data_IF_361520898925
#
_entry.id   IF_361520898925
#
_cell.length_a   1.000
_cell.length_b   1.000
_cell.length_c   1.000
_cell.angle_alpha   90.00
_cell.angle_beta   90.00
_cell.angle_gamma   90.00
#
_symmetry.space_group_name_H-M   'P 1'
#
loop_
_entity.id
_entity.type
_entity.pdbx_description
1 polymer ?
#
# COMPACT_ATOMS: atom_id res chain seq x y z
N UNK A 1 20.45 25.29 -16.61
CA UNK A 1 19.03 25.52 -17.18
C UNK A 1 18.55 24.21 -16.98
N UNK A 2 17.51 23.95 -15.52
CA UNK A 2 16.94 22.86 -15.44
C UNK A 2 15.29 23.04 -15.93
N UNK A 3 15.09 22.11 -17.25
CA UNK A 3 14.20 21.39 -17.96
C UNK A 3 12.74 21.00 -16.82
N UNK A 4 12.31 22.37 -16.41
CA UNK A 4 11.28 22.13 -15.54
C UNK A 4 9.92 20.86 -16.47
N UNK A 5 10.04 19.76 -15.78
CA UNK A 5 9.19 18.93 -16.31
C UNK A 5 7.26 19.55 -16.22
N UNK A 6 6.97 20.64 -16.72
CA UNK A 6 5.77 20.27 -16.77
C UNK A 6 4.80 19.24 -16.68
N UNK A 7 3.94 18.86 -15.18
CA UNK A 7 3.23 18.14 -15.15
C UNK A 7 2.16 18.04 -16.03
N UNK A 8 1.66 16.65 -16.61
CA UNK A 8 0.55 16.64 -17.51
C UNK A 8 -0.64 17.09 -16.25
N UNK A 9 -1.30 17.80 -16.59
CA UNK A 9 -2.66 17.74 -15.93
C UNK A 9 -3.53 16.61 -16.68
N UNK A 10 -3.89 16.06 -15.98
CA UNK A 10 -5.25 15.28 -16.73
C UNK A 10 -6.58 15.95 -16.50
N UNK A 11 -7.35 16.05 -17.44
CA UNK A 11 -8.36 16.62 -17.70
C UNK A 11 -9.22 16.18 -17.28
N UNK A 12 -9.31 14.91 -17.78
CA UNK A 12 -10.58 13.40 -16.96
C UNK A 12 -10.27 13.52 -16.08
N UNK A 13 -11.36 13.52 -15.07
CA UNK A 13 -11.39 13.11 -13.86
C UNK A 13 -11.28 11.55 -13.77
N UNK A 14 -10.43 10.51 -12.94
CA UNK A 14 -10.54 9.80 -12.55
C UNK A 14 -11.66 9.38 -11.15
N UNK A 15 -12.15 8.26 -11.91
CA UNK A 15 -13.26 7.55 -11.20
C UNK A 15 -12.99 5.91 -10.15
N UNK A 16 -13.18 6.12 -9.11
CA UNK A 16 -12.74 5.41 -8.41
C UNK A 16 -13.63 4.09 -8.72
N UNK A 17 -12.48 2.87 -8.37
CA UNK A 17 -13.39 1.21 -9.14
C UNK A 17 -13.91 1.35 -7.32
N UNK A 18 -15.51 1.14 -7.33
CA UNK A 18 -16.29 0.76 -5.82
C UNK A 18 -16.56 -0.78 -6.69
N UNK A 19 -17.01 -1.75 -6.07
CA UNK A 19 -17.82 -2.23 -6.35
C UNK A 19 -17.00 -4.09 -6.93
N UNK A 20 -17.73 -4.99 -6.62
CA UNK A 20 -16.89 -6.53 -6.65
C UNK A 20 -16.54 -6.51 -7.97
N UNK A 21 -15.49 -7.75 -7.70
CA UNK A 21 -14.69 -7.95 -9.02
C UNK A 21 -15.41 -7.94 -10.14
N UNK A 22 -14.37 -8.17 -11.48
CA UNK A 22 -15.16 -8.85 -12.76
C UNK A 22 -15.52 -10.35 -12.87
N UNK A 23 -16.77 -10.49 -13.42
CA UNK A 23 -17.58 -11.86 -12.84
C UNK A 23 -18.39 -12.14 -12.00
N UNK A 24 -18.54 -11.13 -10.92
CA UNK A 24 -18.66 -11.50 -9.79
C UNK A 24 -20.84 -11.89 -9.90
N UNK A 25 -21.19 -11.24 -11.57
CA UNK A 25 -22.42 -11.83 -11.47
C UNK A 25 -22.78 -13.17 -11.76
N UNK A 26 -22.05 -14.16 -12.46
CA UNK A 26 -21.65 -15.38 -12.55
C UNK A 26 -21.32 -15.74 -12.03
N UNK A 27 -20.70 -15.22 -10.24
CA UNK A 27 -20.23 -16.43 -9.27
C UNK A 27 -21.52 -16.56 -8.73
N UNK A 28 -22.30 -15.13 -8.24
CA UNK A 28 -23.52 -15.14 -7.83
C UNK A 28 -24.70 -16.51 -7.93
N UNK A 29 -24.40 -16.03 -9.53
CA UNK A 29 -25.79 -17.57 -10.58
C UNK A 29 -25.29 -18.38 -10.09
N UNK A 30 -23.56 -19.29 -9.89
CA UNK A 30 -23.00 -20.67 -10.00
C UNK A 30 -24.27 -21.28 -8.64
N UNK A 31 -24.34 -22.71 -9.20
CA UNK A 31 -24.65 -23.30 -8.66
C UNK A 31 -24.04 -24.56 -8.35
N UNK A 32 -23.23 -24.40 -9.04
CA UNK A 32 -22.32 -25.69 -9.21
C UNK A 32 -21.60 -26.90 -8.20
N UNK A 33 -21.62 -26.16 -6.70
CA UNK A 33 -21.52 -27.04 -5.53
C UNK A 33 -23.06 -27.65 -4.45
N UNK A 34 -23.80 -26.91 -5.13
CA UNK A 34 -25.16 -27.19 -5.02
C UNK A 34 -26.41 -26.40 -3.89
N UNK A 35 -24.77 -25.46 -3.39
CA UNK A 35 -25.32 -24.25 -2.52
C UNK A 35 -24.96 -22.74 -3.17
N UNK A 36 -25.30 -21.77 -2.47
CA UNK A 36 -24.92 -19.86 -2.94
C UNK A 36 -23.36 -20.44 -2.37
N UNK A 37 -22.79 -19.43 -3.23
CA UNK A 37 -21.49 -18.88 -3.34
C UNK A 37 -21.10 -17.49 -2.28
N UNK A 38 -20.82 -17.41 -1.39
CA UNK A 38 -20.34 -16.22 -0.68
C UNK A 38 -20.48 -15.01 -1.69
N UNK A 39 -21.42 -13.55 -0.97
CA UNK A 39 -21.17 -12.29 -2.44
C UNK A 39 -19.94 -11.62 -2.24
N UNK A 40 -19.46 -11.63 -3.16
CA UNK A 40 -18.00 -11.02 -3.17
C UNK A 40 -18.09 -9.40 -2.93
N UNK A 41 -19.33 -8.69 -2.67
CA UNK A 41 -19.28 -7.23 -2.52
C UNK A 41 -19.53 -7.49 -0.91
N UNK A 42 -20.36 -8.34 -0.25
CA UNK A 42 -20.52 -8.02 0.70
C UNK A 42 -20.39 -9.22 2.08
N UNK A 43 -19.68 -10.26 1.55
CA UNK A 43 -19.43 -11.36 2.42
C UNK A 43 -17.80 -10.63 3.19
N UNK A 44 -18.06 -10.97 4.30
CA UNK A 44 -16.33 -10.81 5.14
C UNK A 44 -15.47 -11.22 4.43
N UNK A 45 -13.95 -11.21 4.88
CA UNK A 45 -13.04 -12.14 4.52
C UNK A 45 -13.11 -13.33 5.47
N UNK A 46 -13.45 -13.12 7.09
CA UNK A 46 -13.62 -14.24 7.32
C UNK A 46 -14.46 -15.61 7.44
N UNK A 47 -15.72 -15.07 6.70
CA UNK A 47 -17.04 -15.95 6.05
C UNK A 47 -16.51 -16.48 4.65
N UNK A 48 -15.88 -15.64 3.52
CA UNK A 48 -14.98 -16.38 2.78
C UNK A 48 -14.11 -17.22 3.22
N UNK A 49 -12.89 -17.18 4.05
CA UNK A 49 -12.22 -17.85 4.65
C UNK A 49 -12.45 -19.30 5.48
N UNK A 50 -13.60 -18.96 5.97
CA UNK A 50 -14.40 -20.15 6.71
C UNK A 50 -14.97 -21.11 5.46
N UNK A 51 -15.87 -20.37 4.48
CA UNK A 51 -16.28 -21.08 3.09
C UNK A 51 -15.84 -21.85 2.46
N UNK A 52 -14.02 -21.39 2.12
CA UNK A 52 -13.31 -22.43 1.26
C UNK A 52 -11.96 -22.81 1.96
N UNK A 53 -12.66 -23.21 3.99
CA UNK A 53 -12.14 -24.10 4.97
C UNK A 53 -12.97 -25.45 4.44
N UNK A 54 -14.38 -25.30 4.46
CA UNK A 54 -15.10 -26.14 4.55
C UNK A 54 -15.05 -26.99 2.63
N UNK A 55 -14.42 -26.82 1.82
CA UNK A 55 -14.41 -27.29 0.38
C UNK A 55 -13.31 -28.47 0.02
N UNK A 56 -13.71 -29.47 -0.66
CA UNK A 56 -12.41 -29.97 -0.84
C UNK A 56 -11.84 -29.56 -2.06
N UNK A 57 -10.78 -30.33 -1.82
CA UNK A 57 -9.38 -29.42 -2.94
C UNK A 57 -9.94 -29.27 -4.58
N UNK A 58 -10.73 -30.57 -5.07
CA UNK A 58 -11.50 -30.32 -6.15
C UNK A 58 -12.62 -29.86 -6.31
N UNK A 59 -13.29 -29.61 -5.11
CA UNK A 59 -14.42 -27.61 -5.29
C UNK A 59 -13.77 -26.81 -5.33
N UNK A 60 -12.45 -26.40 -4.61
CA UNK A 60 -11.65 -25.35 -4.54
C UNK A 60 -11.62 -25.21 -6.14
N UNK A 61 -10.66 -25.88 -6.81
CA UNK A 61 -10.38 -26.42 -8.23
C UNK A 61 -11.45 -26.09 -8.99
N UNK A 62 -12.65 -26.11 -9.09
CA UNK A 62 -14.08 -26.00 -9.77
C UNK A 62 -13.85 -24.63 -9.69
N UNK A 63 -13.93 -23.91 -8.72
CA UNK A 63 -14.42 -22.52 -8.55
C UNK A 63 -13.37 -21.52 -9.08
N UNK A 64 -11.77 -22.21 -8.72
CA UNK A 64 -11.19 -21.28 -9.47
C UNK A 64 -10.68 -21.54 -11.07
N UNK A 65 -10.89 -22.60 -11.86
CA UNK A 65 -11.41 -22.61 -13.45
C UNK A 65 -12.36 -21.72 -13.71
N UNK A 66 -13.63 -21.70 -13.27
CA UNK A 66 -14.94 -21.12 -14.17
C UNK A 66 -14.82 -19.81 -13.25
N UNK A 67 -14.21 -19.20 -12.46
CA UNK A 67 -14.19 -17.72 -11.78
C UNK A 67 -12.94 -17.28 -11.13
N UNK A 68 -12.07 -17.17 -12.25
CA UNK A 68 -10.65 -16.74 -11.80
C UNK A 68 -10.45 -15.36 -11.48
N UNK A 69 -11.24 -14.59 -11.98
CA UNK A 69 -11.02 -13.05 -11.29
C UNK A 69 -11.74 -12.71 -10.08
N UNK A 70 -12.79 -13.49 -9.68
CA UNK A 70 -13.42 -13.96 -8.36
C UNK A 70 -12.32 -14.40 -7.21
N UNK A 71 -12.32 -15.16 -7.71
CA UNK A 71 -10.97 -15.96 -6.94
C UNK A 71 -9.95 -14.82 -6.26
N UNK A 72 -8.93 -14.64 -7.76
CA UNK A 72 -7.62 -14.08 -7.46
C UNK A 72 -8.39 -12.96 -6.60
N UNK A 73 -9.56 -11.94 -6.75
CA UNK A 73 -10.02 -11.23 -5.96
C UNK A 73 -10.79 -10.95 -4.62
N UNK A 74 -10.89 -12.54 -3.98
CA UNK A 74 -11.65 -12.38 -3.08
C UNK A 74 -10.55 -12.26 -1.56
N UNK A 75 -11.15 -11.51 -0.63
CA UNK A 75 -10.16 -11.39 0.13
C UNK A 75 -10.79 -12.41 1.23
N UNK A 76 -9.67 -13.32 2.02
CA UNK A 76 -9.62 -14.63 2.89
C UNK A 76 -10.27 -15.41 2.12
N UNK A 77 -10.12 -15.83 1.00
CA UNK A 77 -9.86 -16.82 -0.41
C UNK A 77 -8.28 -17.36 -0.02
N UNK A 78 -8.40 -18.48 0.33
CA UNK A 78 -6.62 -18.95 0.40
C UNK A 78 -5.50 -18.60 -0.81
N UNK A 79 -4.09 -18.48 0.03
CA UNK A 79 -3.09 -17.50 -0.76
C UNK A 79 -3.24 -17.94 -2.45
N UNK A 80 -2.39 -19.35 -1.97
CA UNK A 80 -2.00 -20.23 -3.35
C UNK A 80 -3.05 -20.61 -4.44
N UNK A 81 -4.82 -20.26 -3.59
CA UNK A 81 -5.76 -20.25 -4.78
C UNK A 81 -5.85 -18.71 -5.49
N UNK A 82 -5.60 -17.52 -4.69
CA UNK A 82 -5.83 -16.48 -5.21
C UNK A 82 -4.32 -16.30 -6.04
N UNK A 83 -3.31 -16.84 -5.69
CA UNK A 83 -2.14 -16.87 -7.10
C UNK A 83 -2.43 -17.51 -8.20
N UNK A 84 -2.80 -18.92 -7.98
CA UNK A 84 -3.21 -19.58 -9.41
C UNK A 84 -4.37 -18.95 -10.44
N UNK A 85 -5.46 -18.23 -9.62
CA UNK A 85 -6.39 -17.86 -10.11
C UNK A 85 -6.02 -16.51 -10.56
N UNK A 86 -5.41 -15.40 -10.22
CA UNK A 86 -4.60 -14.16 -10.77
C UNK A 86 -3.58 -14.72 -12.00
N UNK A 87 -3.32 -16.03 -11.75
CA UNK A 87 -2.35 -16.46 -12.78
C UNK A 87 -3.07 -16.39 -14.35
N UNK A 88 -4.23 -17.17 -14.18
CA UNK A 88 -5.31 -17.36 -14.98
C UNK A 88 -6.13 -16.14 -15.94
N UNK A 89 -6.06 -15.61 -14.86
CA UNK A 89 -6.96 -14.20 -15.04
C UNK A 89 -6.25 -13.10 -15.78
N UNK A 90 -4.82 -12.88 -15.45
CA UNK A 90 -3.30 -12.56 -16.36
C UNK A 90 -3.09 -13.01 -17.75
N UNK A 91 -3.13 -14.70 -17.99
CA UNK A 91 -3.25 -15.41 -19.02
C UNK A 91 -4.32 -14.94 -19.73
N UNK A 92 -5.59 -14.62 -19.56
CA UNK A 92 -6.60 -14.59 -20.33
C UNK A 92 -6.38 -13.07 -21.01
N UNK A 93 -6.08 -12.06 -20.14
CA UNK A 93 -5.87 -10.73 -20.35
C UNK A 93 -4.79 -10.30 -21.82
N UNK A 94 -5.53 -9.96 -23.07
CA UNK A 94 -4.47 -9.49 -24.43
C UNK A 94 -4.05 -7.91 -24.16
N UNK A 95 -4.01 -6.96 -22.86
CA UNK A 95 -3.41 -5.98 -22.76
C UNK A 95 -1.97 -5.97 -22.31
N UNK A 96 -0.89 -5.55 -23.53
CA UNK A 96 0.01 -5.37 -23.52
C UNK A 96 0.53 -5.02 -22.28
N UNK A 97 -0.08 -4.23 -21.53
CA UNK A 97 0.40 -3.51 -20.36
C UNK A 97 0.57 -4.50 -18.91
N UNK A 98 -0.38 -5.75 -19.43
CA UNK A 98 0.13 -6.86 -17.99
C UNK A 98 0.73 -7.74 -18.70
N UNK A 99 1.80 -7.63 -19.74
CA UNK A 99 2.53 -9.09 -20.24
C UNK A 99 3.56 -9.24 -18.78
N UNK A 100 4.13 -7.74 -18.42
CA UNK A 100 5.50 -8.79 -17.23
C UNK A 100 4.94 -8.93 -15.91
N UNK A 101 3.56 -8.82 -15.73
CA UNK A 101 2.67 -9.41 -14.48
C UNK A 101 2.23 -11.23 -14.76
N UNK A 102 2.01 -11.36 -16.12
CA UNK A 102 1.64 -13.12 -16.38
C UNK A 102 3.08 -13.32 -16.10
N UNK A 103 4.62 -12.96 -16.23
CA UNK A 103 5.45 -13.14 -15.74
C UNK A 103 5.78 -14.40 -15.07
N UNK A 104 6.16 -15.67 -15.64
CA UNK A 104 6.54 -17.12 -14.07
C UNK A 104 7.16 -16.69 -13.16
N UNK A 105 6.80 -16.96 -11.65
CA UNK A 105 7.05 -17.40 -10.84
C UNK A 105 6.43 -15.66 -10.01
N UNK A 106 5.75 -14.88 -10.89
CA UNK A 106 5.23 -13.96 -9.58
C UNK A 106 4.03 -14.35 -8.89
N UNK A 107 4.08 -14.08 -7.87
CA UNK A 107 3.26 -13.96 -6.53
C UNK A 107 1.77 -13.01 -6.33
N UNK A 108 1.11 -13.01 -7.54
CA UNK A 108 0.04 -12.10 -8.26
C UNK A 108 -1.23 -12.41 -6.89
N UNK A 109 -1.79 -11.20 -5.94
CA UNK A 109 -2.20 -11.56 -5.16
C UNK A 109 -3.64 -10.95 -5.30
N UNK A 110 -3.65 -10.03 -5.99
CA UNK A 110 -4.72 -9.44 -6.35
C UNK A 110 -4.30 -9.01 -7.88
N UNK A 111 -5.78 -9.07 -8.83
CA UNK A 111 -5.93 -8.48 -9.82
C UNK A 111 -7.02 -8.04 -11.12
N UNK A 112 -6.81 -6.98 -10.68
CA UNK A 112 -8.35 -6.52 -11.60
C UNK A 112 -7.72 -5.18 -12.77
N UNK A 113 -8.51 -5.99 -14.47
CA UNK A 113 -8.12 -5.32 -15.16
C UNK A 113 -8.86 -3.23 -15.71
N UNK A 114 -9.74 -3.23 -14.97
CA UNK A 114 -10.92 -2.51 -14.75
C UNK A 114 -9.50 -1.60 -15.05
N UNK A 115 -10.57 -0.08 -15.31
CA UNK A 115 -10.23 1.04 -15.44
C UNK A 115 -8.38 1.14 -15.93
N UNK A 116 -7.45 1.92 -14.97
CA UNK A 116 -6.43 1.95 -15.23
C UNK A 116 -5.84 0.56 -14.62
N UNK A 117 -6.10 -0.59 -14.33
CA UNK A 117 -5.66 -1.75 -13.84
C UNK A 117 -5.06 -1.74 -12.35
N UNK A 118 -5.40 -2.65 -11.17
CA UNK A 118 -4.95 -2.67 -9.63
C UNK A 118 -4.45 -3.99 -9.93
N UNK A 119 -3.65 -3.73 -9.11
CA UNK A 119 -2.53 -4.88 -8.49
C UNK A 119 -1.82 -5.25 -7.23
N UNK A 120 -1.83 -6.25 -6.38
CA UNK A 120 -1.05 -6.98 -5.48
C UNK A 120 -0.01 -7.70 -5.42
N UNK A 121 1.03 -7.45 -5.57
CA UNK A 121 2.02 -8.73 -5.73
C UNK A 121 3.22 -8.90 -4.50
N UNK A 122 3.09 -10.13 -4.12
CA UNK A 122 3.69 -10.52 -2.94
C UNK A 122 5.13 -10.85 -3.33
N UNK A 123 6.53 -10.46 -2.36
CA UNK A 123 7.91 -10.43 -2.51
C UNK A 123 8.15 -10.77 -0.95
N UNK A 124 8.67 -11.93 -1.44
CA UNK A 124 8.57 -13.05 0.02
C UNK A 124 7.70 -14.22 -0.43
N UNK A 125 7.63 -15.12 0.57
CA UNK A 125 6.87 -15.87 1.16
C UNK A 125 6.32 -15.84 2.20
N UNK A 126 4.76 -15.58 1.99
CA UNK A 126 3.84 -15.08 2.97
C UNK A 126 3.33 -16.58 3.88
N UNK A 127 3.77 -17.57 3.33
CA UNK A 127 3.20 -19.34 4.59
C UNK A 127 4.59 -18.78 5.49
N UNK A 128 5.73 -18.49 5.37
CA UNK A 128 6.65 -18.69 6.24
C UNK A 128 7.07 -17.38 6.74
N UNK A 129 6.84 -16.09 6.30
CA UNK A 129 6.68 -15.03 6.97
C UNK A 129 6.35 -14.80 8.42
N UNK A 130 7.46 -14.34 9.31
CA UNK A 130 6.63 -14.00 10.78
C UNK A 130 6.71 -12.32 10.63
N UNK A 131 6.93 -11.70 9.55
CA UNK A 131 6.53 -10.11 9.81
C UNK A 131 5.83 -10.45 7.87
N UNK A 132 4.66 -9.29 7.97
CA UNK A 132 4.25 -8.39 6.93
C UNK A 132 4.00 -7.10 6.18
N UNK A 133 4.60 -6.36 5.36
CA UNK A 133 4.71 -5.35 5.16
C UNK A 133 3.89 -4.80 4.01
N UNK A 134 2.71 -4.05 3.93
CA UNK A 134 1.99 -3.50 2.62
C UNK A 134 2.04 -2.42 2.61
N UNK A 135 3.00 -1.92 1.21
CA UNK A 135 3.46 -1.14 0.72
C UNK A 135 2.10 -0.30 -0.35
N UNK A 136 1.38 0.79 0.19
CA UNK A 136 0.74 1.91 -0.73
C UNK A 136 1.09 2.86 -1.57
N UNK A 137 1.27 2.78 -2.12
CA UNK A 137 1.52 3.94 -3.62
C UNK A 137 0.99 4.74 -3.68
N UNK A 138 1.43 6.08 -4.26
CA UNK A 138 0.70 7.67 -4.34
C UNK A 138 0.02 7.59 -6.17
N UNK A 139 0.26 8.87 -6.27
CA UNK A 139 -0.54 8.84 -7.56
C UNK A 139 0.64 8.44 -8.82
N UNK A 140 -0.04 8.39 -9.89
CA UNK A 140 0.56 7.99 -11.14
C UNK A 140 0.87 6.34 -11.60
N UNK A 141 0.28 5.36 -10.36
CA UNK A 141 0.88 3.99 -10.13
C UNK A 141 -0.73 3.42 -10.40
N UNK A 142 -0.72 2.26 -11.50
CA UNK A 142 -1.38 1.28 -11.71
C UNK A 142 -1.04 0.08 -12.75
N UNK A 143 -1.94 -0.87 -12.53
CA UNK A 143 -1.32 -2.27 -12.89
C UNK A 143 0.03 -1.98 -14.32
N UNK A 144 -0.21 -1.03 -15.24
CA UNK A 144 0.48 -1.05 -16.44
C UNK A 144 1.72 -0.56 -15.71
N UNK A 145 1.83 0.62 -14.48
CA UNK A 145 3.09 1.24 -14.40
C UNK A 145 3.82 0.47 -12.94
N UNK A 146 2.79 -0.69 -12.94
CA UNK A 146 3.60 -1.27 -11.19
C UNK A 146 4.99 -1.63 -11.18
N UNK A 147 5.73 -2.02 -12.78
CA UNK A 147 7.03 -2.45 -12.29
C UNK A 147 7.80 -1.86 -13.41
N UNK A 148 7.41 -0.40 -13.79
CA UNK A 148 8.30 0.32 -14.12
C UNK A 148 10.23 0.44 -14.05
N UNK A 149 10.68 0.34 -14.88
CA UNK A 149 12.29 -0.06 -14.70
C UNK A 149 12.86 1.27 -14.38
N UNK A 150 12.03 2.93 -15.42
CA UNK A 150 12.90 3.84 -15.53
C UNK A 150 13.07 4.28 -14.34
N UNK A 151 12.42 4.08 -12.91
CA UNK A 151 12.25 5.03 -11.66
C UNK A 151 12.66 3.67 -10.43
N UNK A 152 13.03 2.61 -11.42
CA UNK A 152 13.81 1.63 -9.98
C UNK A 152 12.89 1.26 -8.82
N UNK A 153 13.27 2.00 -7.97
CA UNK A 153 12.93 1.98 -6.36
C UNK A 153 11.57 2.73 -6.05
N UNK A 154 11.13 3.44 -7.30
CA UNK A 154 10.41 4.51 -7.38
C UNK A 154 9.14 3.76 -7.84
N UNK A 155 9.19 2.71 -8.41
CA UNK A 155 7.73 1.86 -8.85
C UNK A 155 7.61 1.16 -7.64
N UNK A 156 6.05 0.84 -7.45
CA UNK A 156 5.34 -0.12 -6.20
C UNK A 156 6.11 -1.45 -6.45
N UNK A 157 6.34 -2.52 -7.19
CA UNK A 157 7.36 -3.45 -7.22
C UNK A 157 9.12 -3.44 -7.10
N UNK A 158 9.35 -2.53 -7.20
CA UNK A 158 10.66 -1.46 -6.86
C UNK A 158 11.08 -1.26 -5.79
N UNK A 159 10.15 -0.58 -5.02
CA UNK A 159 10.03 0.01 -3.47
C UNK A 159 9.79 -1.71 -2.55
N UNK A 160 8.96 -2.45 -3.03
CA UNK A 160 8.66 -3.77 -2.10
C UNK A 160 9.84 -4.47 -2.40
N UNK A 161 10.01 -4.90 -3.71
CA UNK A 161 10.76 -5.92 -3.82
C UNK A 161 12.11 -5.36 -3.13
N UNK A 162 12.80 -3.79 -2.84
CA UNK A 162 14.07 -3.39 -1.99
C UNK A 162 13.78 -3.08 -0.74
N UNK A 163 12.74 -3.20 -0.15
CA UNK A 163 12.23 -3.61 1.33
C UNK A 163 12.40 -4.59 1.25
N UNK A 164 11.69 -5.66 1.04
CA UNK A 164 11.85 -6.72 1.43
C UNK A 164 13.28 -7.31 1.55
N UNK A 165 14.53 -7.09 0.09
CA UNK A 165 15.76 -7.25 0.52
C UNK A 165 16.44 -6.85 1.38
N UNK A 166 16.16 -5.64 1.55
CA UNK A 166 16.76 -5.01 3.19
C UNK A 166 16.48 -5.76 4.34
N UNK A 167 15.13 -5.85 4.08
CA UNK A 167 14.53 -6.43 5.80
C UNK A 167 15.04 -7.41 5.79
N UNK A 168 15.20 -8.71 4.76
CA UNK A 168 15.87 -9.86 4.85
C UNK A 168 14.90 -11.43 4.77
N UNK A 169 15.34 -12.69 5.63
CA UNK A 169 14.71 -13.64 5.70
C UNK A 169 13.30 -13.68 6.81
N UNK A 170 12.32 -13.89 6.82
CA UNK A 170 11.35 -13.97 8.19
C UNK A 170 10.30 -12.80 7.65
N UNK A 171 10.25 -12.48 6.04
CA UNK A 171 9.65 -11.09 6.05
C UNK A 171 9.06 -11.47 4.94
N UNK A 172 7.68 -10.70 4.45
CA UNK A 172 7.34 -10.84 3.04
C UNK A 172 6.94 -9.45 3.18
N UNK A 173 6.86 -8.51 1.71
CA UNK A 173 6.33 -7.13 1.52
C UNK A 173 5.19 -7.25 0.36
N UNK A 174 3.75 -6.84 0.45
CA UNK A 174 3.21 -6.66 -0.76
C UNK A 174 3.22 -5.58 -1.21
N UNK A 175 3.37 -5.07 -2.37
CA UNK A 175 3.02 -3.99 -3.00
C UNK A 175 1.56 -4.17 -3.68
N UNK A 176 1.08 -2.76 -2.98
CA UNK A 176 -0.59 -3.01 -2.82
C UNK A 176 -1.06 -1.97 -3.83
N UNK A 177 -1.71 -1.56 -5.19
CA UNK A 177 -2.02 -0.39 -5.73
C UNK A 177 -3.55 -1.19 -6.04
N UNK A 178 -4.14 -1.10 -5.22
CA UNK A 178 -5.41 -1.76 -4.63
C UNK A 178 -6.76 -1.11 -4.53
N UNK A 179 -6.61 0.73 -5.29
CA UNK A 179 -7.27 1.46 -6.15
C UNK A 179 -7.05 2.25 -7.05
N UNK A 180 -7.95 2.88 -7.35
CA UNK A 180 -8.14 3.95 -8.58
C UNK A 180 -6.34 5.19 -7.67
N UNK A 181 -5.87 5.31 -8.25
CA UNK A 181 -4.90 6.62 -7.62
C UNK A 181 -5.09 7.48 -8.80
N UNK A 182 -4.37 9.05 -7.94
CA UNK A 182 -4.45 10.34 -8.78
C UNK A 182 -3.72 9.94 -10.41
N UNK A 183 -3.98 10.72 -11.30
CA UNK A 183 -3.05 11.41 -12.47
C UNK A 183 -2.30 12.71 -12.16
N UNK A 184 -0.88 12.71 -11.90
CA UNK A 184 -0.58 13.95 -11.45
C UNK A 184 -0.52 14.41 -10.35
N UNK A 185 -0.69 15.65 -10.40
CA UNK A 185 -1.16 16.85 -8.86
C UNK A 185 -2.18 17.21 -9.10
N UNK A 186 -3.28 17.37 -10.08
CA UNK A 186 -4.27 17.53 -10.26
C UNK A 186 -5.48 17.58 -9.43
N UNK A 187 -6.90 18.00 -9.67
CA UNK A 187 -7.91 17.93 -8.72
C UNK A 187 -7.83 16.49 -7.76
N UNK A 188 -8.04 15.42 -9.02
CA UNK A 188 -8.55 14.22 -7.90
C UNK A 188 -6.99 13.90 -6.57
N UNK A 189 -5.85 14.69 -7.18
CA UNK A 189 -4.90 14.38 -5.61
C UNK A 189 -5.14 15.62 -4.91
N UNK A 190 -5.79 16.82 -5.24
CA UNK A 190 -6.20 17.26 -4.15
C UNK A 190 -7.19 17.20 -2.94
N UNK A 191 -7.96 16.08 -3.63
CA UNK A 191 -9.39 15.92 -2.90
C UNK A 191 -9.28 14.06 -2.19
N UNK A 192 -9.87 14.05 -1.67
CA UNK A 192 -9.94 12.54 -0.88
C UNK A 192 -10.83 11.50 -1.54
N UNK A 193 -11.39 11.59 -2.64
CA UNK A 193 -12.39 10.88 -3.15
C UNK A 193 -12.07 9.84 -3.73
N UNK A 194 -10.75 9.49 -3.94
CA UNK A 194 -10.14 7.93 -4.62
C UNK A 194 -9.50 7.51 -3.39
N UNK A 195 -8.97 8.35 -2.80
CA UNK A 195 -8.39 7.54 -1.34
C UNK A 195 -9.47 7.20 -0.48
N UNK A 196 -10.67 8.08 -0.80
CA UNK A 196 -11.52 7.03 0.70
C UNK A 196 -12.41 5.90 0.08
N UNK A 197 -12.51 5.63 -1.11
CA UNK A 197 -12.30 4.54 -2.10
C UNK A 197 -11.41 3.69 -1.68
N UNK A 198 -10.26 3.82 -1.60
CA UNK A 198 -9.20 2.95 -1.15
C UNK A 198 -8.99 2.36 0.22
N UNK A 199 -9.54 3.56 0.75
CA UNK A 199 -9.29 3.16 2.62
C UNK A 199 -9.76 1.60 2.87
N UNK A 200 -11.49 2.02 2.03
CA UNK A 200 -12.01 0.69 2.27
C UNK A 200 -11.55 -0.62 1.74
N UNK A 201 -11.08 -0.01 0.58
CA UNK A 201 -10.14 -1.48 0.08
C UNK A 201 -9.61 -2.08 0.64
N UNK A 202 -8.21 -1.10 1.10
CA UNK A 202 -7.48 -1.25 2.16
C UNK A 202 -7.63 -2.13 3.39
N UNK A 203 -8.71 -1.56 3.82
CA UNK A 203 -8.90 -2.32 5.17
C UNK A 203 -9.30 -3.61 4.94
N UNK A 204 -10.33 -4.01 3.86
CA UNK A 204 -10.75 -5.07 3.94
C UNK A 204 -9.49 -6.14 3.29
N UNK A 205 -8.66 -5.20 2.70
CA UNK A 205 -7.46 -6.82 1.87
C UNK A 205 -6.72 -7.20 2.87
N UNK A 206 -6.33 -6.01 4.00
CA UNK A 206 -6.19 -6.36 5.64
C UNK A 206 -6.39 -7.24 6.49
N UNK A 207 -7.81 -7.47 6.82
CA UNK A 207 -8.75 -8.15 7.20
C UNK A 207 -8.76 -9.45 6.76
N UNK A 208 -8.53 -9.88 4.78
CA UNK A 208 -8.67 -10.89 4.22
C UNK A 208 -6.83 -11.40 4.84
N UNK A 209 -6.35 -10.83 4.67
CA UNK A 209 -4.35 -11.09 5.14
C UNK A 209 -4.68 -11.74 6.92
N UNK A 210 -5.81 -11.70 7.70
CA UNK A 210 -5.63 -11.87 8.78
C UNK A 210 -6.89 -13.12 9.02
N UNK A 211 -7.63 -13.31 7.94
CA UNK A 211 -8.65 -14.20 7.75
C UNK A 211 -7.47 -15.77 7.31
N UNK A 212 -6.63 -15.43 6.60
CA UNK A 212 -5.51 -16.25 6.14
C UNK A 212 -4.85 -16.78 7.37
N UNK A 213 -4.81 -16.01 8.72
CA UNK A 213 -3.74 -16.27 9.83
C UNK A 213 -2.61 -15.75 9.40
N UNK A 214 -2.47 -14.62 8.68
CA UNK A 214 -1.08 -13.56 8.62
C UNK A 214 -0.95 -12.75 9.80
N UNK A 215 0.19 -12.02 10.28
CA UNK A 215 0.26 -11.15 10.90
C UNK A 215 0.15 -9.91 10.85
N UNK A 216 -0.32 -8.94 11.74
CA UNK A 216 -0.85 -7.52 11.51
C UNK A 216 0.61 -7.25 10.88
N UNK A 217 -0.05 -6.54 9.47
CA UNK A 217 1.22 -5.73 8.62
C UNK A 217 1.87 -4.64 9.56
N UNK A 218 3.22 -4.08 8.97
CA UNK A 218 3.14 -2.74 9.15
C UNK A 218 2.98 -2.20 7.06
N UNK A 219 2.55 -1.17 7.61
CA UNK A 219 2.01 -0.14 6.16
C UNK A 219 2.73 0.91 6.09
N UNK A 220 3.36 0.91 5.04
CA UNK A 220 3.84 1.88 4.18
C UNK A 220 3.51 2.72 3.07
N UNK A 221 3.13 3.89 3.58
CA UNK A 221 2.05 4.79 2.81
C UNK A 221 3.08 5.93 1.95
N UNK A 222 3.49 5.84 0.45
CA UNK A 222 4.04 6.69 0.27
C UNK A 222 3.12 7.76 -0.71
N UNK A 223 2.94 9.07 -0.82
CA UNK A 223 2.72 10.27 -1.43
C UNK A 223 1.26 9.88 -1.20
N UNK A 224 0.56 10.16 -1.69
CA UNK A 224 -1.03 10.20 -2.13
C UNK A 224 -1.24 9.15 -1.46
N UNK A 225 -0.82 7.86 -1.46
CA UNK A 225 -0.75 6.76 -0.53
C UNK A 225 -1.50 7.03 1.15
N UNK A 226 -0.67 7.99 1.48
CA UNK A 226 -0.84 8.47 3.18
C UNK A 226 -2.10 9.32 3.39
N UNK A 227 -2.68 9.66 2.33
CA UNK A 227 -3.89 10.20 2.57
C UNK A 227 -4.91 8.63 2.49
N UNK A 228 -4.93 7.98 1.83
CA UNK A 228 -5.37 6.29 1.67
C UNK A 228 -5.21 5.65 3.43
N UNK A 229 -3.99 5.92 3.52
CA UNK A 229 -3.87 5.34 5.09
C UNK A 229 -4.71 5.79 6.11
N UNK A 230 -4.40 7.71 6.04
CA UNK A 230 -4.91 8.02 7.18
C UNK A 230 -6.31 8.12 7.57
N UNK A 231 -6.61 7.88 5.94
CA UNK A 231 -8.99 7.79 6.02
C UNK A 231 -8.98 5.85 6.53
N UNK A 232 -8.09 5.07 6.55
CA UNK A 232 -8.32 3.80 6.65
C UNK A 232 -8.21 3.78 8.56
N UNK A 233 -6.85 4.38 9.18
CA UNK A 233 -6.09 4.23 9.80
C UNK A 233 -7.11 4.10 11.41
N UNK A 234 -7.93 4.27 11.54
CA UNK A 234 -9.64 3.73 12.55
C UNK A 234 -10.02 2.18 12.29
N UNK A 235 -9.81 1.80 11.37
CA UNK A 235 -10.39 0.21 11.05
C UNK A 235 -9.37 -0.46 10.79
N UNK A 236 -7.96 -0.40 10.43
CA UNK A 236 -6.68 -0.54 9.51
C UNK A 236 -6.07 -1.55 10.49
N UNK A 237 -6.35 -2.80 10.69
CA UNK A 237 -5.08 -4.03 11.52
C UNK A 237 -3.74 -3.79 11.33
N UNK A 238 -3.18 -2.76 11.53
CA UNK A 238 -1.84 -2.33 11.37
C UNK A 238 -0.95 -2.68 12.33
N UNK A 239 0.28 -2.90 12.71
CA UNK A 239 1.36 -2.00 14.02
C UNK A 239 1.58 -1.21 13.56
N UNK A 240 2.21 -1.10 12.39
CA UNK A 240 3.21 0.37 12.17
C UNK A 240 2.14 1.33 10.79
N UNK A 241 2.07 3.15 10.58
CA UNK A 241 1.75 3.23 9.69
C UNK A 241 2.84 3.90 9.46
N UNK A 242 3.70 3.81 8.57
CA UNK A 242 4.87 4.49 7.96
C UNK A 242 4.18 5.24 6.60
N UNK A 243 4.31 6.52 7.14
CA UNK A 243 4.58 7.94 5.82
C UNK A 243 5.72 8.22 5.63
N UNK A 244 5.44 8.75 4.08
CA UNK A 244 6.67 9.12 3.33
C UNK A 244 6.41 9.80 2.23
N UNK A 245 7.01 11.34 2.22
CA UNK A 245 6.55 12.35 0.94
C UNK A 245 5.25 12.46 1.13
N UNK A 246 4.29 12.85 2.41
CA UNK A 246 2.80 12.56 2.34
C UNK A 246 2.70 14.06 1.92
N UNK A 247 1.38 14.22 1.28
CA UNK A 247 0.85 15.62 1.46
C UNK A 247 -0.23 15.60 2.55
N UNK A 248 -0.21 14.92 3.84
CA UNK A 248 -0.97 14.70 4.74
C UNK A 248 -2.30 13.71 4.75
N UNK A 249 -2.44 13.22 5.89
CA UNK A 249 -3.04 12.38 6.36
C UNK A 249 -4.60 12.78 6.17
N UNK A 250 -5.55 13.51 6.01
CA UNK A 250 -6.67 14.26 6.50
C UNK A 250 -6.95 14.28 8.29
N UNK A 251 -6.10 13.91 8.85
CA UNK A 251 -5.94 14.18 10.30
C UNK A 251 -5.08 15.85 10.42
N UNK A 252 -5.39 16.06 11.67
CA UNK A 252 -4.64 16.76 11.97
C UNK A 252 -3.34 16.92 13.25
N UNK A 253 -3.24 15.34 13.64
CA UNK A 253 -2.74 15.15 14.44
C UNK A 253 -2.50 13.35 14.38
N UNK A 254 -1.69 12.40 15.45
CA UNK A 254 -2.01 11.25 15.37
C UNK A 254 -2.87 10.73 16.27
N UNK A 255 -3.24 11.78 17.14
CA UNK A 255 -4.95 11.43 18.03
C UNK A 255 -5.99 11.50 16.94
N UNK A 256 -6.32 12.12 16.34
CA UNK A 256 -7.11 12.23 15.20
C UNK A 256 -6.85 11.03 14.16
N UNK A 257 -6.17 10.12 13.91
CA UNK A 257 -5.74 9.33 13.02
C UNK A 257 -6.80 8.07 13.66
N UNK A 258 -7.14 7.53 15.30
CA UNK A 258 -7.67 7.02 16.11
C UNK A 258 -7.41 5.45 15.99
N UNK A 259 -5.99 5.42 15.75
CA UNK A 259 -5.43 3.83 15.09
C UNK A 259 -4.56 3.45 16.51
N UNK A 260 -4.83 2.31 16.87
CA UNK A 260 -3.44 1.68 17.69
C UNK A 260 -2.19 1.37 17.66
N UNK A 261 -2.09 1.32 15.85
CA UNK A 261 -0.46 1.34 15.54
C UNK A 261 0.29 2.42 15.86
N UNK A 262 1.43 2.49 15.81
CA UNK A 262 2.67 3.48 15.50
C UNK A 262 2.83 3.99 14.49
N UNK A 263 2.63 5.91 14.13
CA UNK A 263 2.29 6.14 13.31
C UNK A 263 4.19 6.90 12.89
N UNK A 264 4.64 6.58 12.20
CA UNK A 264 6.28 7.19 11.79
C UNK A 264 5.65 8.12 10.26
N UNK A 265 6.83 9.06 10.22
CA UNK A 265 6.85 9.98 8.91
C UNK A 265 8.31 10.47 8.73
N UNK A 266 8.50 10.00 7.52
CA UNK A 266 9.57 10.70 6.51
C UNK A 266 9.51 11.51 5.72
N UNK A 267 10.15 12.37 6.01
CA UNK A 267 10.47 13.22 4.90
C UNK A 267 11.79 13.98 4.47
N UNK A 268 11.70 13.60 2.32
CA UNK A 268 13.74 14.29 2.49
C UNK A 268 13.05 15.96 2.20
N UNK A 269 14.42 16.67 2.16
CA UNK A 269 14.50 17.66 2.26
C UNK A 269 14.27 18.47 0.44
N UNK A 270 14.40 17.49 -0.33
CA UNK A 270 14.43 17.72 -1.48
C UNK A 270 13.54 16.88 -2.18
N UNK A 271 12.57 16.66 -1.40
CA UNK A 271 11.12 16.36 -1.94
C UNK A 271 10.28 18.06 -2.43
N UNK A 272 9.56 17.71 -3.51
CA UNK A 272 8.69 18.37 -3.96
C UNK A 272 7.52 18.98 -3.34
N UNK A 273 7.51 17.87 -2.49
CA UNK A 273 6.01 17.74 -1.77
C UNK A 273 6.18 18.64 -0.45
N UNK A 274 6.93 19.44 -0.17
CA UNK A 274 7.08 20.57 0.28
C UNK A 274 6.24 22.06 -0.09
N UNK A 275 6.11 22.16 -1.53
CA UNK A 275 5.75 22.69 -2.28
C UNK A 275 4.34 22.38 -2.02
N UNK A 276 3.71 21.71 -1.86
CA UNK A 276 1.94 21.27 -0.97
C UNK A 276 1.78 21.57 -0.36
N UNK A 277 0.76 22.88 -0.04
CA UNK A 277 0.33 23.56 1.08
C UNK A 277 -0.45 22.33 2.05
N UNK A 278 0.10 22.34 3.06
CA UNK A 278 -0.27 21.52 4.14
C UNK A 278 -1.69 21.93 4.91
N UNK A 279 -2.54 22.05 4.17
CA UNK A 279 -3.87 22.89 4.33
C UNK A 279 -4.99 21.10 4.22
N UNK A 280 -6.13 21.45 4.98
CA UNK A 280 -7.34 21.34 4.46
C UNK A 280 -8.70 22.62 4.38
N UNK A 281 -9.22 22.60 3.18
CA UNK A 281 -10.52 23.85 3.50
C UNK A 281 -11.67 23.56 2.04
N UNK A 282 -12.73 23.69 2.15
CA UNK A 282 -13.41 23.19 1.54
C UNK A 282 -13.36 21.68 0.39
N UNK A 283 -12.89 20.83 1.18
CA UNK A 283 -12.64 19.45 1.08
C UNK A 283 -11.73 19.19 -0.19
N UNK A 284 -10.37 20.25 -0.23
CA UNK A 284 -9.17 20.20 -1.11
C UNK A 284 -8.00 20.42 0.25
N UNK A 285 -7.03 19.31 -0.40
CA UNK A 285 -6.12 19.21 0.78
C UNK A 285 -5.67 18.29 1.70
N UNK A 286 -4.83 17.77 2.54
CA UNK A 286 -5.30 16.62 3.61
C UNK A 286 -4.77 16.92 4.74
N UNK A 287 -4.53 18.13 5.29
CA UNK A 287 -4.39 18.06 6.64
C UNK A 287 -2.92 18.96 6.95
N UNK A 288 -2.63 18.65 8.42
CA UNK A 288 -1.07 18.54 8.86
C UNK A 288 0.04 17.81 8.15
N UNK A 289 1.31 18.45 8.02
CA UNK A 289 2.75 17.67 8.12
C UNK A 289 2.66 16.27 8.92
N UNK A 290 2.37 15.33 8.56
CA UNK A 290 3.03 14.16 9.76
C UNK A 290 4.06 14.06 9.52
N UNK A 291 4.96 14.60 8.98
CA UNK A 291 6.84 15.36 9.65
C UNK A 291 6.64 16.33 10.59
N UNK A 292 6.14 16.91 10.79
CA UNK A 292 6.09 18.23 11.73
C UNK A 292 5.89 17.46 12.83
N UNK A 293 6.68 17.77 13.84
CA UNK A 293 6.47 17.30 15.37
C UNK A 293 5.24 17.84 16.01
N UNK A 294 4.56 19.04 15.56
CA UNK A 294 3.37 19.12 16.42
C UNK A 294 2.16 18.08 15.83
N UNK A 295 2.24 17.78 14.84
CA UNK A 295 1.31 16.01 14.58
C UNK A 295 1.68 14.77 14.99
N UNK A 296 3.09 14.61 16.63
CA UNK A 296 3.30 13.60 17.02
C UNK A 296 3.87 11.99 16.33
N UNK A 297 3.93 12.06 15.29
CA UNK A 297 4.40 11.21 14.50
C UNK A 297 5.84 10.63 14.88
N UNK A 298 6.32 9.48 15.05
CA UNK A 298 7.99 9.48 14.81
C UNK A 298 8.71 9.71 13.63
N UNK A 299 9.77 10.38 13.85
CA UNK A 299 10.52 10.53 12.98
C UNK A 299 11.44 9.30 12.77
N UNK A 300 11.50 9.43 11.01
CA UNK A 300 12.36 8.69 10.16
C UNK A 300 13.20 9.14 9.35
N UNK A 301 14.68 9.16 9.66
CA UNK A 301 15.55 10.37 9.13
C UNK A 301 15.58 9.51 7.88
N UNK A 302 15.64 11.03 6.60
CA UNK A 302 15.36 10.72 5.23
C UNK A 302 16.05 12.00 4.68
N UNK A 303 17.42 11.96 5.24
CA UNK A 303 18.41 13.14 4.76
C UNK A 303 19.48 12.84 3.93
N UNK A 304 19.36 10.96 3.71
CA UNK A 304 19.90 10.57 2.27
C UNK A 304 19.44 10.41 1.55
N UNK A 305 17.85 10.32 1.46
CA UNK A 305 16.85 9.76 0.08
C UNK A 305 17.14 11.40 -0.77
N UNK A 306 16.92 11.69 -2.33
CA UNK A 306 16.52 12.32 -2.98
C UNK A 306 14.99 12.04 -3.93
N UNK A 307 14.40 13.40 -3.70
CA UNK A 307 13.33 13.83 -4.24
C UNK A 307 12.14 12.35 -3.43
N UNK A 308 10.93 12.62 -4.41
CA UNK A 308 9.78 11.95 -4.10
C UNK A 308 9.94 10.07 -4.17
N UNK A 309 10.85 10.01 -5.09
CA UNK A 309 10.88 8.93 -5.18
C UNK A 309 12.13 8.05 -4.59
N UNK A 310 12.81 8.72 -3.75
CA UNK A 310 14.27 8.23 -3.31
C UNK A 310 14.08 7.58 -2.31
N UNK A 311 12.99 7.18 -1.46
CA UNK A 311 12.86 6.78 -0.09
C UNK A 311 13.43 5.15 0.57
N UNK A 312 13.18 4.68 -0.66
CA UNK A 312 13.34 3.28 -0.93
C UNK A 312 15.10 2.74 -1.52
N UNK A 313 15.61 3.82 -2.21
CA UNK A 313 16.72 3.61 -2.46
C UNK A 313 17.98 3.07 -1.74
N UNK A 314 18.79 1.77 -2.41
CA UNK A 314 19.82 1.15 -1.28
C UNK A 314 21.02 2.25 -0.58
N UNK A 315 20.92 1.83 0.75
CA UNK A 315 22.02 2.15 1.26
C UNK A 315 21.31 3.68 1.90
N UNK A 316 20.26 4.06 1.79
CA UNK A 316 19.77 5.46 2.81
C UNK A 316 19.11 4.85 4.12
N UNK A 317 19.49 6.01 4.63
CA UNK A 317 18.69 5.77 5.99
C UNK A 317 17.19 5.69 6.25
N UNK A 318 16.37 6.28 5.39
CA UNK A 318 15.13 5.90 5.25
C UNK A 318 14.60 4.13 4.92
N UNK A 319 15.31 3.97 4.38
CA UNK A 319 15.15 2.38 3.64
C UNK A 319 16.03 0.94 4.56
N UNK A 320 17.03 2.03 5.78
CA UNK A 320 17.11 1.33 6.80
C UNK A 320 16.56 1.14 7.81
N UNK A 321 15.91 2.13 8.36
CA UNK A 321 14.58 2.37 9.03
C UNK A 321 13.32 1.32 8.75
N UNK A 322 13.05 1.75 7.00
CA UNK A 322 12.18 0.98 6.90
C UNK A 322 12.43 -0.65 7.08
N UNK A 323 13.36 -1.16 7.00
CA UNK A 323 13.73 -2.27 7.01
C UNK A 323 13.77 -2.66 8.51
N UNK A 324 14.09 -2.17 9.49
CA UNK A 324 14.02 -2.12 11.00
C UNK A 324 12.79 -2.63 11.36
N UNK A 325 11.66 -1.52 10.97
CA UNK A 325 10.40 -1.35 11.38
C UNK A 325 9.60 -2.55 10.27
N UNK A 326 9.82 -2.94 9.38
CA UNK A 326 9.67 -4.49 8.83
C UNK A 326 9.63 -5.81 9.43
N UNK A 327 10.75 -5.78 10.07
CA UNK A 327 11.58 -6.77 10.68
C UNK A 327 10.77 -6.96 11.91
N UNK A 328 10.01 -5.33 12.37
CA UNK A 328 9.85 -5.46 14.05
C UNK A 328 10.64 -4.99 14.75
N UNK A 329 12.00 -4.50 14.74
CA UNK A 329 12.69 -4.30 15.14
C UNK A 329 12.71 -2.76 16.07
N UNK A 330 11.72 -1.80 15.37
CA UNK A 330 11.92 -0.49 15.63
C UNK A 330 12.13 0.34 17.23
N UNK A 331 11.61 -0.61 18.11
CA UNK A 331 12.18 -0.58 19.21
C UNK A 331 13.15 -0.03 19.67
N UNK A 332 14.38 0.03 19.03
CA UNK A 332 15.63 0.29 19.23
C UNK A 332 15.90 1.85 18.49
N UNK A 333 15.61 2.18 17.69
CA UNK A 333 15.39 3.04 16.19
C UNK A 333 14.91 4.50 16.91
N UNK A 334 13.89 4.33 17.19
CA UNK A 334 13.61 5.07 18.15
C UNK A 334 14.17 6.25 19.60
N UNK A 335 14.89 4.99 19.90
CA UNK A 335 15.61 5.60 21.22
C UNK A 335 17.06 6.33 20.65
N UNK A 336 17.66 5.78 19.39
CA UNK A 336 18.89 6.60 19.45
C UNK A 336 18.65 7.62 18.34
N UNK A 337 17.14 8.13 17.85
CA UNK A 337 16.67 8.76 17.08
C UNK A 337 16.78 10.07 18.33
N UNK A 338 16.02 9.72 19.38
CA UNK A 338 15.67 11.11 20.41
C UNK A 338 16.81 11.06 21.32
N UNK A 339 17.84 10.20 21.44
CA UNK A 339 19.43 10.80 22.06
C UNK A 339 20.18 11.16 21.26
N UNK A 340 20.05 11.66 19.82
CA UNK A 340 20.32 11.98 18.84
C UNK A 340 20.18 13.40 18.60
N UNK A 341 18.86 13.54 18.92
CA UNK A 341 17.77 14.92 18.91
C UNK A 341 18.57 15.04 20.20
N UNK A 342 18.68 15.43 20.93
CA UNK A 342 19.10 15.77 22.77
C UNK A 342 19.98 15.71 22.80
N UNK A 343 21.03 14.86 21.88
CA UNK A 343 22.46 15.68 21.84
C UNK A 343 22.94 16.67 21.10
N UNK A 344 22.48 16.93 19.89
CA UNK A 344 22.42 18.19 19.04
C UNK A 344 21.72 19.10 19.45
N UNK A 345 20.50 19.47 20.76
CA UNK A 345 19.97 20.05 21.09
C UNK A 345 20.89 20.91 22.45
N UNK A 346 21.69 19.74 23.00
CA UNK A 346 22.72 20.38 24.32
C UNK A 346 23.78 20.33 23.40
N UNK A 347 24.19 20.53 22.53
CA UNK A 347 25.43 21.04 21.52
C UNK A 347 24.78 22.23 20.81
N UNK A 348 23.76 22.66 20.85
CA UNK A 348 23.57 24.03 19.92
C UNK A 348 23.14 25.16 21.54
N UNK A 349 22.51 24.50 22.07
CA UNK A 349 23.03 25.67 23.76
C UNK A 349 23.74 25.54 24.12
N UNK A 350 24.88 24.77 23.82
CA UNK A 350 26.55 25.46 24.77
C UNK A 350 27.01 25.88 23.61
N UNK A 351 26.47 26.18 22.43
CA UNK A 351 27.10 26.90 20.87
C UNK A 351 27.01 28.55 20.93
N UNK A 352 25.90 28.61 22.17
CA UNK A 352 24.92 29.67 22.22
C UNK A 352 25.36 30.58 23.53
N UNK A 353 26.29 29.88 24.25
CA UNK A 353 26.97 30.71 24.97
C UNK A 353 28.09 30.76 25.42
N UNK A 354 28.47 30.85 23.83
CA UNK A 354 30.04 31.58 23.63
C UNK A 354 29.55 32.47 22.90
#
# INVERSE_FOLDING_TARGET
>A
MVTGTAGWVSTDAQQALTGPPPGSAQWRADRALGTGLPDPERATPAEVASFFAGLSADERQLLLVRHPSVVGNLDGAPLELRYRANSLALAAEDDPRYRSLAAPGRRILAFDPRGRGQVAEVFGDLRTARRVSVLVPGSDNDAGTFDRKVVGHGAPAGMARTLHTAAGPGTAVIAWVGYTTPVGVGLDAATGSLAEAGAGRLTRFTEGLAADGLPAPAVFCHSYGSVVCGLAAHRLPATDLVVLGSPGMRADDVDALRTGARVWAAKDPTDWIDDVPNVRFAGLGHGADPADPAFGARRVPADEARGHAGYFEPGTDSLRTFAAIARGDAAGTARDAETAADADAALALEGAAR
#
